data_IF_425218228388
#
_entry.id   IF_425218228388
#
_cell.length_a   1.000
_cell.length_b   1.000
_cell.length_c   1.000
_cell.angle_alpha   90.00
_cell.angle_beta   90.00
_cell.angle_gamma   90.00
#
_symmetry.space_group_name_H-M   'P 1'
#
loop_
_entity.id
_entity.type
_entity.pdbx_description
1 polymer ?
#
# COMPACT_ATOMS: atom_id res chain seq x y z
N UNK A 1 6.24 -1.36 -11.46
CA UNK A 1 6.76 -1.08 -10.18
C UNK A 1 6.60 -1.95 -8.90
N UNK A 2 7.39 -2.44 -8.30
CA UNK A 2 7.39 -3.15 -6.85
C UNK A 2 7.41 -2.26 -5.83
N UNK A 3 6.13 -2.42 -4.81
CA UNK A 3 6.39 -1.84 -3.78
C UNK A 3 7.11 -2.70 -2.57
N UNK A 4 7.80 -2.73 -1.80
CA UNK A 4 8.74 -3.38 -1.29
C UNK A 4 8.12 -3.95 0.05
N UNK A 5 7.24 -2.92 0.73
CA UNK A 5 6.83 -2.53 1.97
C UNK A 5 5.64 -2.93 2.39
N UNK A 6 5.15 -3.06 1.20
CA UNK A 6 3.43 -4.00 0.87
C UNK A 6 3.21 -4.83 -0.18
N UNK A 7 4.82 -5.24 -0.51
CA UNK A 7 4.80 -6.60 -1.22
C UNK A 7 3.54 -6.51 -2.57
N UNK A 8 3.16 -5.12 -3.17
CA UNK A 8 2.88 -4.52 -4.12
C UNK A 8 3.15 -4.29 -5.06
N UNK A 9 2.78 -5.27 -6.56
CA UNK A 9 3.27 -4.99 -8.00
C UNK A 9 2.30 -4.18 -8.83
N UNK A 10 2.33 -3.16 -9.29
CA UNK A 10 1.60 -2.50 -10.33
C UNK A 10 2.43 -2.79 -11.54
N UNK A 11 1.55 -3.19 -12.47
CA UNK A 11 2.32 -3.39 -13.88
C UNK A 11 1.74 -1.98 -14.82
N UNK A 12 1.84 -1.07 -14.25
CA UNK A 12 1.34 0.18 -15.13
C UNK A 12 2.44 0.96 -14.93
N UNK A 13 3.70 0.43 -15.21
CA UNK A 13 4.80 1.69 -14.59
C UNK A 13 5.03 3.02 -15.60
N UNK A 14 4.46 3.02 -17.20
CA UNK A 14 4.51 4.36 -17.43
C UNK A 14 3.70 5.34 -16.87
N UNK A 15 2.38 5.10 -16.16
CA UNK A 15 1.51 5.67 -15.41
C UNK A 15 1.79 6.28 -14.04
N UNK A 16 2.71 5.43 -13.55
CA UNK A 16 3.25 5.72 -12.66
C UNK A 16 4.22 6.78 -12.90
N UNK A 17 5.31 6.52 -13.66
CA UNK A 17 5.86 7.67 -13.96
C UNK A 17 5.43 8.66 -14.55
N UNK A 18 4.31 9.25 -14.90
CA UNK A 18 3.20 10.13 -15.20
C UNK A 18 2.93 10.65 -14.17
N UNK A 19 2.94 10.77 -13.23
CA UNK A 19 2.45 10.60 -11.84
C UNK A 19 0.94 10.02 -11.15
N UNK A 20 0.44 9.43 -12.09
CA UNK A 20 -0.89 8.46 -11.62
C UNK A 20 -0.27 7.58 -10.47
N UNK A 21 -0.54 8.06 -8.94
CA UNK A 21 0.12 7.85 -7.77
C UNK A 21 -0.88 7.01 -6.94
N UNK A 22 -2.32 7.60 -7.06
CA UNK A 22 -3.64 7.45 -6.06
C UNK A 22 -3.74 5.83 -5.40
N UNK A 23 -3.28 4.80 -6.70
CA UNK A 23 -3.54 3.58 -6.70
C UNK A 23 -2.48 3.21 -5.48
N UNK A 24 -1.46 3.43 -5.34
CA UNK A 24 -0.63 3.06 -4.66
C UNK A 24 0.04 3.81 -3.56
N UNK A 25 -0.81 5.16 -3.23
CA UNK A 25 -0.80 5.79 -1.80
C UNK A 25 -2.12 5.35 -1.38
N UNK A 26 -3.59 4.63 -1.78
CA UNK A 26 -4.62 3.77 -1.23
C UNK A 26 -4.08 2.92 -0.86
N UNK A 27 -3.32 2.00 -1.15
CA UNK A 27 -2.69 0.35 -1.01
C UNK A 27 -2.19 0.89 0.07
N UNK A 28 -1.08 1.62 0.29
CA UNK A 28 0.03 1.46 1.47
C UNK A 28 -1.32 2.12 2.82
N UNK A 29 -2.34 3.31 2.55
CA UNK A 29 -2.89 3.46 3.59
C UNK A 29 -3.82 2.01 4.18
N UNK A 30 -4.31 1.44 3.31
CA UNK A 30 -5.28 0.22 3.76
C UNK A 30 -4.47 -0.83 4.57
N UNK A 31 -3.11 -0.59 3.82
CA UNK A 31 -2.19 -1.58 4.96
C UNK A 31 -1.52 -0.83 5.75
N UNK A 32 -1.72 0.21 6.45
CA UNK A 32 -1.10 0.55 7.55
C UNK A 32 -2.49 0.65 8.39
N UNK A 33 -3.20 0.86 8.35
CA UNK A 33 -4.58 0.83 9.25
C UNK A 33 -4.92 -0.88 9.42
N UNK A 34 -4.58 -1.73 8.85
CA UNK A 34 -4.96 -2.86 8.85
C UNK A 34 -3.70 -3.37 9.59
N UNK A 35 -2.28 -3.00 9.82
CA UNK A 35 -1.47 -3.47 11.19
C UNK A 35 -1.97 -2.63 12.25
N UNK A 36 -2.62 -1.40 12.18
CA UNK A 36 -3.14 -0.85 13.28
C UNK A 36 -4.41 -1.48 13.96
N UNK A 37 -5.36 -2.09 12.90
CA UNK A 37 -6.53 -2.65 13.41
C UNK A 37 -5.75 -4.18 14.26
N UNK A 38 -4.64 -4.63 13.91
CA UNK A 38 -4.49 -6.39 14.18
C UNK A 38 -3.53 -5.84 15.55
N UNK A 39 -2.90 -4.41 15.50
CA UNK A 39 -2.20 -4.17 16.84
C UNK A 39 -3.19 -4.10 17.76
N UNK A 40 -4.09 -3.25 17.60
CA UNK A 40 -5.53 -3.42 18.57
C UNK A 40 -5.65 -4.54 19.20
N UNK A 41 -5.86 -5.60 18.71
CA UNK A 41 -6.92 -6.61 18.83
C UNK A 41 -5.61 -7.60 19.36
N UNK A 42 -4.35 -7.32 19.22
CA UNK A 42 -3.46 -8.51 19.83
C UNK A 42 -3.38 -7.67 21.35
N UNK A 43 -3.73 -6.91 21.81
CA UNK A 43 -3.66 -6.16 22.96
C UNK A 43 -4.59 -6.67 23.83
N UNK A 44 -5.56 -7.85 23.77
CA UNK A 44 -6.65 -8.41 24.73
C UNK A 44 -6.36 -9.65 24.84
#
# INVERSE_FOLDING_TARGET
VTDHRIKLTLHRLDAVLDGDLDEMIDALIAYDQAELLKAVGDNE
#
